data_IF_794463398265
#
_entry.id   IF_794463398265
#
_cell.length_a   1.000
_cell.length_b   1.000
_cell.length_c   1.000
_cell.angle_alpha   90.00
_cell.angle_beta   90.00
_cell.angle_gamma   90.00
#
_symmetry.space_group_name_H-M   'P 1'
#
loop_
_entity.id
_entity.type
_entity.pdbx_description
1 polymer ?
#
# COMPACT_ATOMS: atom_id res chain seq x y z
N UNK A 1 -11.37 -9.03 10.26
CA UNK A 1 -10.90 -8.65 11.06
C UNK A 1 -10.94 -9.38 12.20
N UNK A 2 -10.03 -10.18 13.14
CA UNK A 2 -10.11 -10.71 14.35
C UNK A 2 -9.86 -9.73 15.48
N UNK A 3 -10.90 -9.03 16.65
CA UNK A 3 -10.34 -8.19 17.61
C UNK A 3 -11.85 -8.78 18.82
N UNK A 4 -11.16 -7.89 19.86
CA UNK A 4 -12.16 -7.81 21.08
C UNK A 4 -12.64 -6.63 21.12
N UNK A 5 -13.92 -6.20 21.09
CA UNK A 5 -14.45 -4.99 21.52
C UNK A 5 -15.25 -4.99 22.69
N UNK A 6 -14.47 -3.58 23.00
CA UNK A 6 -14.83 -3.42 24.34
C UNK A 6 -15.80 -1.77 24.65
N UNK A 7 -17.21 -2.01 25.03
CA UNK A 7 -18.43 -1.10 25.51
C UNK A 7 -17.85 -0.58 26.94
N UNK A 8 -17.55 0.39 27.05
CA UNK A 8 -17.57 1.33 28.47
C UNK A 8 -18.67 1.94 28.54
N UNK A 9 -19.26 1.72 29.72
CA UNK A 9 -20.87 2.30 30.26
C UNK A 9 -20.86 3.58 31.00
N UNK A 10 -21.64 4.31 31.35
CA UNK A 10 -21.15 5.56 31.78
C UNK A 10 -20.80 5.52 33.48
N UNK A 11 -20.00 6.20 33.71
CA UNK A 11 -19.14 6.26 35.45
C UNK A 11 -18.31 5.40 35.58
N UNK A 12 -17.77 4.83 34.39
CA UNK A 12 -16.40 3.68 34.18
C UNK A 12 -15.19 4.59 34.20
N UNK A 13 -14.30 4.19 35.40
CA UNK A 13 -12.98 4.90 35.57
C UNK A 13 -11.99 3.19 34.93
N UNK A 14 -11.25 3.12 34.12
CA UNK A 14 -10.64 1.52 33.55
C UNK A 14 -8.89 2.64 33.29
N UNK A 15 -8.02 1.77 33.19
CA UNK A 15 -6.99 1.98 32.81
C UNK A 15 -6.46 1.17 31.72
N UNK A 16 -5.76 1.29 31.01
CA UNK A 16 -5.24 0.48 30.00
C UNK A 16 -3.78 -0.03 30.40
N UNK A 17 -3.62 -0.89 30.75
CA UNK A 17 -1.87 -1.72 31.03
C UNK A 17 -1.15 -1.69 29.73
N UNK A 18 -1.76 -3.10 29.25
CA UNK A 18 -1.01 -3.11 28.23
C UNK A 18 -1.93 -4.16 26.63
N UNK A 19 -1.71 -3.25 25.55
CA UNK A 19 -2.21 -3.51 24.34
C UNK A 19 -1.50 -3.85 23.57
N UNK A 20 -1.06 -4.86 22.99
CA UNK A 20 -0.36 -5.02 21.85
C UNK A 20 -0.68 -6.08 21.15
N UNK A 21 -0.74 -5.83 19.58
CA UNK A 21 -0.96 -6.91 18.35
C UNK A 21 0.26 -7.72 17.96
N UNK A 22 0.87 -9.16 18.18
CA UNK A 22 2.03 -9.99 17.83
C UNK A 22 1.50 -10.09 16.55
N UNK A 23 1.78 -9.28 15.26
CA UNK A 23 1.20 -10.05 13.84
C UNK A 23 2.17 -11.14 13.29
N UNK A 24 3.09 -11.48 13.66
CA UNK A 24 3.89 -12.49 13.66
C UNK A 24 3.06 -13.63 13.83
N UNK A 25 2.40 -13.87 14.74
CA UNK A 25 1.83 -14.94 16.02
C UNK A 25 0.16 -14.67 15.50
N UNK A 26 -0.71 -13.77 15.17
CA UNK A 26 -1.70 -13.02 15.00
C UNK A 26 -2.17 -13.39 16.45
N UNK A 27 -1.37 -12.79 17.76
CA UNK A 27 -1.84 -12.78 18.89
C UNK A 27 -1.95 -11.68 19.63
N UNK A 28 -3.27 -11.22 20.38
CA UNK A 28 -3.54 -9.97 20.83
C UNK A 28 -3.52 -10.44 22.57
N UNK A 29 -2.73 -9.25 23.17
CA UNK A 29 -2.60 -9.07 24.75
C UNK A 29 -3.52 -8.15 24.76
N UNK A 30 -4.55 -8.08 26.07
CA UNK A 30 -5.25 -6.89 26.63
C UNK A 30 -5.16 -7.06 27.68
N UNK A 31 -4.18 -6.77 28.61
CA UNK A 31 -4.21 -6.15 30.26
C UNK A 31 -5.04 -4.75 30.21
N UNK A 32 -6.11 -5.14 31.08
CA UNK A 32 -7.18 -3.90 31.51
C UNK A 32 -7.51 -4.03 32.72
N UNK A 33 -7.18 -2.80 33.33
CA UNK A 33 -7.82 -2.41 35.03
C UNK A 33 -8.74 -2.10 35.04
N UNK A 34 -10.06 -2.30 35.74
CA UNK A 34 -11.66 -1.67 36.05
C UNK A 34 -11.26 -1.25 37.43
N UNK A 35 -11.84 0.15 37.61
CA UNK A 35 -11.42 0.29 39.39
C UNK A 35 -12.66 0.67 39.54
N UNK A 36 -13.74 1.12 38.72
CA UNK A 36 -14.89 1.57 38.93
C UNK A 36 -16.11 1.49 37.58
N UNK A 37 -17.09 1.31 37.66
CA UNK A 37 -18.34 1.22 36.68
C UNK A 37 -18.19 -0.51 35.98
N UNK A 38 -18.75 0.00 34.46
CA UNK A 38 -19.29 -1.21 33.47
C UNK A 38 -18.72 -1.30 32.35
N UNK A 39 -18.17 -2.14 32.21
CA UNK A 39 -17.74 -2.60 30.39
C UNK A 39 -18.33 -3.67 30.08
N UNK A 40 -18.78 -3.66 29.19
CA UNK A 40 -19.00 -4.93 28.40
C UNK A 40 -18.08 -5.25 27.14
N UNK A 41 -17.53 -6.74 27.27
CA UNK A 41 -16.50 -7.06 26.10
C UNK A 41 -17.28 -8.29 25.08
N UNK A 42 -17.33 -7.88 24.42
CA UNK A 42 -17.47 -9.19 23.04
C UNK A 42 -15.99 -9.47 22.08
N UNK A 43 -15.71 -10.95 22.05
CA UNK A 43 -14.29 -11.38 22.10
C UNK A 43 -14.27 -12.06 20.57
N UNK A 44 -14.97 -11.00 19.31
CA UNK A 44 -15.52 -12.04 18.51
C UNK A 44 -14.75 -13.38 17.73
N UNK A 45 -13.57 -13.63 17.86
CA UNK A 45 -13.13 -15.02 17.76
C UNK A 45 -12.55 -15.59 18.90
N UNK A 46 -12.26 -17.01 18.62
CA UNK A 46 -11.53 -17.66 19.78
C UNK A 46 -10.16 -17.33 20.11
N UNK A 47 -9.74 -16.27 20.89
CA UNK A 47 -8.46 -16.40 20.58
C UNK A 47 -6.82 -17.20 20.83
N UNK A 48 -6.27 -17.32 20.30
CA UNK A 48 -5.56 -18.51 19.97
C UNK A 48 -4.77 -18.56 21.17
N UNK A 49 -4.00 -19.77 21.38
CA UNK A 49 -4.10 -20.42 22.72
C UNK A 49 -2.84 -19.44 23.24
N UNK A 50 -1.82 -18.32 22.76
CA UNK A 50 -1.10 -17.55 23.46
C UNK A 50 -1.62 -16.32 23.08
N UNK A 51 -2.85 -16.16 22.92
CA UNK A 51 -3.46 -15.01 22.77
C UNK A 51 -3.85 -14.43 24.06
N UNK A 52 -3.97 -13.70 25.11
CA UNK A 52 -4.93 -13.63 26.73
C UNK A 52 -5.73 -12.49 26.40
N UNK A 53 -6.96 -12.24 27.19
CA UNK A 53 -7.30 -10.83 27.54
C UNK A 53 -8.06 -11.16 28.77
N UNK A 54 -7.49 -9.92 29.53
CA UNK A 54 -7.50 -9.73 31.13
C UNK A 54 -7.98 -8.92 31.41
N UNK A 55 -9.14 -8.65 32.51
CA UNK A 55 -9.32 -7.88 33.25
C UNK A 55 -9.64 -7.58 34.62
N UNK A 56 -8.66 -6.76 35.09
CA UNK A 56 -8.19 -6.94 36.67
C UNK A 56 -8.85 -5.85 37.56
N UNK A 57 -9.48 -6.44 38.21
CA UNK A 57 -10.44 -5.31 38.97
C UNK A 57 -9.86 -4.99 40.93
N UNK A 58 -10.35 -4.18 41.40
CA UNK A 58 -9.31 -4.20 43.06
C UNK A 58 -10.12 -5.41 43.93
N UNK A 59 -10.95 -6.43 43.81
CA UNK A 59 -11.24 -7.81 44.13
C UNK A 59 -10.67 -9.16 43.49
N UNK A 60 -10.86 -9.12 42.23
CA UNK A 60 -10.59 -10.21 40.98
C UNK A 60 -9.97 -9.60 39.85
N UNK A 61 -9.47 -10.99 39.25
CA UNK A 61 -9.20 -10.87 37.79
C UNK A 61 -10.16 -11.87 36.74
N UNK A 62 -10.81 -11.63 36.12
CA UNK A 62 -11.26 -12.35 35.11
C UNK A 62 -10.47 -12.09 33.91
N UNK A 63 -10.07 -13.69 33.68
CA UNK A 63 -9.64 -13.97 32.11
C UNK A 63 -10.19 -14.86 31.53
N UNK A 64 -10.29 -14.63 29.77
CA UNK A 64 -11.53 -15.09 28.94
C UNK A 64 -10.43 -15.49 27.53
N UNK A 65 -11.30 -16.32 26.96
CA UNK A 65 -10.87 -16.70 25.63
C UNK A 65 -12.42 -17.09 25.22
N UNK A 66 -12.60 -16.09 23.78
CA UNK A 66 -13.52 -16.19 23.31
C UNK A 66 -14.87 -15.84 23.89
N UNK A 67 -15.42 -14.96 24.55
CA UNK A 67 -16.40 -15.20 25.60
C UNK A 67 -17.05 -13.33 25.46
N UNK A 68 -18.28 -13.63 25.62
CA UNK A 68 -19.28 -12.13 25.91
C UNK A 68 -19.95 -11.98 27.14
N UNK A 69 -19.20 -11.16 27.64
CA UNK A 69 -18.95 -11.02 29.48
C UNK A 69 -19.45 -9.36 29.64
N UNK A 70 -19.81 -9.22 30.56
CA UNK A 70 -19.77 -7.68 31.59
C UNK A 70 -19.08 -7.70 32.95
N UNK A 71 -18.34 -6.80 32.78
CA UNK A 71 -17.88 -7.00 34.66
C UNK A 71 -18.47 -5.62 34.98
N UNK A 72 -18.63 -6.16 36.39
CA UNK A 72 -18.71 -4.33 36.92
C UNK A 72 -18.34 -4.31 38.38
N UNK A 73 -18.02 -3.06 38.60
CA UNK A 73 -17.22 -2.31 39.79
C UNK A 73 -17.76 -1.37 40.66
N UNK A 74 -19.01 -2.31 41.32
CA UNK A 74 -19.23 -0.86 42.57
C UNK A 74 -18.22 -1.16 44.03
N UNK A 75 -17.94 -0.10 44.44
CA UNK A 75 -17.33 -0.30 45.69
C UNK A 75 -16.04 -0.83 45.80
N UNK A 76 -17.26 -2.05 46.53
CA UNK A 76 -15.46 -3.01 47.43
C UNK A 76 -16.04 -4.53 46.15
N UNK A 77 -17.38 -4.71 45.47
CA UNK A 77 -17.69 -5.72 45.14
C UNK A 77 -17.54 -5.63 43.22
N UNK A 78 -17.54 -6.84 42.76
CA UNK A 78 -16.91 -6.84 41.14
C UNK A 78 -18.00 -8.26 40.89
N UNK A 79 -18.65 -7.77 39.84
CA UNK A 79 -19.75 -8.82 39.30
C UNK A 79 -18.84 -9.27 37.89
N UNK A 80 -18.98 -10.25 37.32
CA UNK A 80 -18.60 -10.85 36.27
C UNK A 80 -19.88 -11.47 35.63
N UNK A 81 -20.45 -10.78 34.56
CA UNK A 81 -21.30 -11.54 33.80
C UNK A 81 -21.10 -12.10 33.00
N UNK A 82 -22.11 -13.22 32.61
CA UNK A 82 -21.57 -14.17 31.14
C UNK A 82 -22.48 -14.71 30.21
N UNK A 83 -22.24 -13.88 28.86
CA UNK A 83 -23.69 -14.08 28.28
C UNK A 83 -23.07 -15.44 26.80
N UNK A 84 -22.22 -15.53 26.62
CA UNK A 84 -21.74 -16.08 25.72
C UNK A 84 -20.05 -16.76 26.08
N UNK A 85 -20.13 -18.16 26.46
CA UNK A 85 -18.82 -18.46 26.36
C UNK A 85 -18.75 -18.85 28.25
N UNK A 86 -17.05 -18.87 28.39
CA UNK A 86 -17.04 -18.95 29.82
C UNK A 86 -15.97 -17.97 30.62
N UNK A 87 -15.66 -17.50 31.70
CA UNK A 87 -14.99 -17.19 32.15
C UNK A 87 -13.86 -17.25 33.67
N UNK A 88 -13.27 -17.39 33.86
CA UNK A 88 -12.27 -17.88 35.08
C UNK A 88 -12.07 -16.38 35.55
N UNK A 89 -12.24 -16.40 37.08
CA UNK A 89 -12.15 -15.28 38.04
C UNK A 89 -11.52 -15.61 39.43
N UNK A 90 -10.67 -14.86 38.88
CA UNK A 90 -9.73 -15.55 39.97
C UNK A 90 -9.41 -14.25 41.11
N UNK A 91 -9.84 -14.64 42.31
CA UNK A 91 -9.21 -13.54 44.01
C UNK A 91 -7.88 -12.78 43.71
N UNK A 92 -7.64 -11.48 43.77
CA UNK A 92 -6.14 -10.77 43.68
C UNK A 92 -5.91 -11.32 45.66
N UNK A 93 -6.52 -11.26 46.08
CA UNK A 93 -6.03 -11.32 47.62
C UNK A 93 -5.58 -12.83 47.70
N UNK A 94 -6.85 -13.90 47.11
CA UNK A 94 -6.01 -15.37 47.21
C UNK A 94 -6.05 -16.05 45.96
N UNK A 95 -5.20 -16.20 45.70
CA UNK A 95 -4.49 -16.73 43.55
C UNK A 95 -5.19 -18.21 43.81
N UNK A 96 -5.31 -18.71 44.76
CA UNK A 96 -5.32 -20.35 44.52
C UNK A 96 -7.16 -20.51 44.85
N UNK A 97 -7.76 -19.53 44.89
CA UNK A 97 -9.23 -19.14 44.98
C UNK A 97 -9.49 -18.53 43.79
N UNK A 98 -10.03 -19.83 42.54
CA UNK A 98 -10.57 -19.06 41.69
C UNK A 98 -12.36 -20.15 41.46
N UNK A 99 -12.99 -19.09 40.69
CA UNK A 99 -14.65 -19.77 40.22
C UNK A 99 -14.60 -19.47 38.57
N UNK A 100 -15.24 -20.50 37.87
CA UNK A 100 -15.58 -20.30 36.09
C UNK A 100 -17.09 -20.05 36.20
N UNK A 101 -17.29 -18.81 35.71
CA UNK A 101 -19.23 -18.45 35.35
C UNK A 101 -19.05 -18.90 34.09
N UNK A 102 -20.14 -19.54 33.57
CA UNK A 102 -20.11 -20.39 32.30
C UNK A 102 -21.46 -19.37 31.79
N UNK A 103 -21.92 -19.60 30.62
CA UNK A 103 -22.74 -18.41 29.38
C UNK A 103 -24.31 -18.86 30.61
N UNK A 104 -25.05 -17.51 31.20
CA UNK A 104 -26.26 -17.67 31.77
C UNK A 104 -25.62 -17.87 33.70
N UNK A 105 -24.58 -17.29 33.73
CA UNK A 105 -24.23 -17.25 35.23
C UNK A 105 -23.74 -15.73 35.48
N UNK A 106 -23.22 -15.70 36.85
CA UNK A 106 -22.53 -14.45 37.19
C UNK A 106 -21.40 -15.00 38.80
N UNK A 107 -20.15 -14.59 38.54
CA UNK A 107 -19.32 -14.28 39.70
C UNK A 107 -19.66 -13.24 40.29
N UNK A 108 -19.65 -13.06 41.84
CA UNK A 108 -19.95 -11.91 42.64
C UNK A 108 -18.62 -12.00 43.27
N UNK A 109 -17.64 -11.05 43.17
CA UNK A 109 -16.63 -11.42 44.14
C UNK A 109 -16.49 -9.44 45.25
N UNK A 110 -15.85 -10.42 46.74
CA UNK A 110 -16.05 -8.57 47.33
C UNK A 110 -14.76 -8.85 48.09
N UNK A 111 -13.74 -9.36 47.45
CA UNK A 111 -12.36 -9.70 47.68
C UNK A 111 -12.25 -10.65 48.87
N UNK A 112 -13.18 -11.12 49.68
CA UNK A 112 -12.47 -12.19 50.29
C UNK A 112 -13.05 -13.34 50.53
N UNK A 113 -14.03 -13.37 49.80
CA UNK A 113 -15.32 -14.88 49.03
C UNK A 113 -15.45 -14.09 47.37
N UNK A 114 -15.77 -15.46 46.66
CA UNK A 114 -16.39 -15.38 45.29
C UNK A 114 -17.75 -16.77 45.61
N UNK A 115 -18.58 -15.65 45.36
CA UNK A 115 -20.58 -16.30 44.97
C UNK A 115 -20.72 -16.83 43.69
N UNK A 116 -20.82 -17.57 42.85
CA UNK A 116 -21.91 -17.86 41.95
C UNK A 116 -22.98 -18.03 42.13
N UNK A 117 -24.02 -17.22 40.78
CA UNK A 117 -25.38 -16.91 40.71
C UNK A 117 -26.00 -17.16 39.18
N UNK A 118 -26.77 -17.40 39.18
CA UNK A 118 -27.57 -17.31 37.97
C UNK A 118 -27.89 -16.01 37.68
N UNK A 119 -27.75 -15.57 36.18
CA UNK A 119 -28.50 -14.43 35.70
C UNK A 119 -29.83 -13.99 35.63
N UNK A 120 -30.21 -13.11 36.35
CA UNK A 120 -31.29 -13.12 35.95
C UNK A 120 -32.04 -12.86 34.22
N UNK A 121 -33.45 -12.76 34.30
CA UNK A 121 -33.66 -11.78 33.15
C UNK A 121 -33.25 -10.79 32.82
N UNK A 122 -33.47 -9.94 33.47
CA UNK A 122 -33.25 -8.32 33.29
C UNK A 122 -31.63 -8.54 32.78
N UNK A 123 -30.65 -8.67 33.39
CA UNK A 123 -29.28 -8.64 33.17
C UNK A 123 -29.12 -9.74 31.86
N UNK A 124 -29.51 -10.94 31.75
CA UNK A 124 -29.90 -11.25 30.10
C UNK A 124 -29.75 -10.87 29.43
N UNK A 125 -31.10 -10.29 29.17
CA UNK A 125 -31.55 -8.96 28.25
C UNK A 125 -30.37 -7.67 28.11
N UNK A 126 -29.92 -7.30 28.87
CA UNK A 126 -28.99 -6.18 29.19
C UNK A 126 -27.99 -6.68 28.07
N UNK A 127 -27.44 -7.38 28.46
CA UNK A 127 -26.12 -7.95 27.65
C UNK A 127 -26.71 -8.82 26.42
N UNK A 128 -27.52 -8.96 25.66
CA UNK A 128 -28.22 -9.44 24.60
C UNK A 128 -28.37 -8.03 24.12
N UNK A 129 -28.85 -7.24 24.21
CA UNK A 129 -28.72 -5.83 23.56
C UNK A 129 -27.59 -5.20 23.57
N UNK A 130 -26.19 -5.35 24.67
CA UNK A 130 -24.72 -4.79 24.53
C UNK A 130 -24.37 -5.57 23.06
N UNK A 131 -24.81 -6.86 23.26
CA UNK A 131 -24.11 -7.86 21.99
C UNK A 131 -24.62 -7.54 21.26
N UNK A 132 -26.03 -7.39 20.33
CA UNK A 132 -26.44 -6.96 19.25
C UNK A 132 -26.00 -5.41 18.98
N UNK A 133 -26.30 -4.51 20.23
CA UNK A 133 -25.65 -3.52 19.75
C UNK A 133 -23.71 -3.20 19.21
N UNK A 134 -23.49 -4.17 20.00
CA UNK A 134 -21.77 -3.75 19.44
C UNK A 134 -22.05 -4.85 17.71
N UNK A 135 -22.39 -6.22 17.92
CA UNK A 135 -23.04 -6.54 16.68
C UNK A 135 -23.06 -5.38 15.24
N UNK A 136 -24.36 -4.41 15.17
CA UNK A 136 -24.19 -4.26 14.54
C UNK A 136 -23.29 -2.72 13.98
N UNK A 137 -22.26 -2.19 15.22
CA UNK A 137 -21.71 -1.33 14.79
C UNK A 137 -20.39 -1.89 14.16
N UNK A 138 -20.21 -3.35 14.75
CA UNK A 138 -18.92 -3.57 14.00
C UNK A 138 -19.28 -4.21 12.41
N UNK A 139 -20.70 -4.42 12.22
CA UNK A 139 -20.69 -4.77 10.62
C UNK A 139 -20.73 -3.68 9.99
N UNK A 140 -21.34 -2.33 10.31
CA UNK A 140 -21.34 -1.18 9.63
C UNK A 140 -19.97 -0.84 9.24
N UNK A 141 -19.11 -0.77 10.72
CA UNK A 141 -17.89 -0.50 10.13
C UNK A 141 -16.79 -1.82 9.13
N UNK A 142 -16.96 -2.94 9.37
CA UNK A 142 -16.72 -3.67 8.22
C UNK A 142 -17.19 -3.58 6.92
N UNK A 143 -18.17 -3.28 6.74
CA UNK A 143 -18.96 -2.04 5.60
C UNK A 143 -17.80 -1.17 4.71
N UNK A 144 -17.94 -0.23 5.63
CA UNK A 144 -16.99 0.66 5.60
C UNK A 144 -15.58 0.81 5.20
N UNK A 145 -14.73 -0.18 6.01
CA UNK A 145 -13.36 -1.16 5.56
C UNK A 145 -13.56 -1.87 4.69
N UNK A 146 -14.29 -2.48 4.13
CA UNK A 146 -14.25 -3.60 2.48
C UNK A 146 -14.43 -2.23 1.23
N UNK A 147 -15.32 -1.05 1.63
CA UNK A 147 -15.52 -0.32 0.75
C UNK A 147 -14.30 0.49 0.27
N UNK A 148 -13.18 0.66 1.63
CA UNK A 148 -12.62 1.70 1.76
C UNK A 148 -11.05 0.73 1.01
N UNK A 149 -10.97 -0.84 1.37
CA UNK A 149 -10.30 -1.58 0.62
C UNK A 149 -10.57 -2.13 -0.74
N UNK A 150 -11.81 -1.80 -1.45
CA UNK A 150 -12.06 -2.06 -2.55
C UNK A 150 -11.90 -0.88 -3.39
N UNK A 151 -11.90 0.44 -2.91
CA UNK A 151 -11.37 1.37 -3.26
C UNK A 151 -9.91 1.86 -3.54
N UNK A 152 -8.92 1.17 -2.02
CA UNK A 152 -7.84 1.30 -2.36
C UNK A 152 -7.02 0.27 -3.71
N UNK A 153 -7.67 -0.59 -3.91
CA UNK A 153 -7.20 -1.59 -4.91
C UNK A 153 -7.63 -1.38 -6.06
N UNK A 154 -8.63 -0.63 -6.63
CA UNK A 154 -9.30 0.11 -7.71
C UNK A 154 -8.34 1.31 -8.41
N UNK A 155 -8.01 2.21 -7.11
CA UNK A 155 -6.49 3.42 -7.22
C UNK A 155 -5.44 2.67 -7.54
N UNK A 156 -5.28 1.73 -7.15
CA UNK A 156 -3.51 1.27 -7.40
C UNK A 156 -3.41 0.58 -8.96
N UNK A 157 -5.10 -0.45 -9.18
CA UNK A 157 -4.45 -0.90 -10.37
C UNK A 157 -4.64 0.56 -11.61
N UNK A 158 -5.36 1.84 -11.22
CA UNK A 158 -4.98 2.54 -12.32
C UNK A 158 -3.69 3.39 -12.20
N UNK A 159 -3.44 3.51 -11.08
CA UNK A 159 -2.34 4.18 -11.16
C UNK A 159 -1.33 3.39 -12.01
N UNK A 160 -1.23 1.89 -11.33
CA UNK A 160 -0.43 1.06 -12.39
C UNK A 160 -0.61 1.18 -13.70
N UNK A 161 -1.55 0.83 -14.55
CA UNK A 161 -2.38 1.10 -15.65
C UNK A 161 -1.61 2.45 -16.73
N UNK A 162 -1.83 3.16 -15.40
CA UNK A 162 -1.13 4.64 -16.05
C UNK A 162 0.17 4.99 -16.19
N UNK A 163 1.50 4.04 -15.21
CA UNK A 163 2.47 3.79 -15.24
C UNK A 163 2.80 3.05 -16.23
N UNK A 164 2.04 2.15 -16.78
CA UNK A 164 2.54 1.27 -17.90
C UNK A 164 2.03 1.65 -18.93
N UNK A 165 1.08 2.65 -19.26
CA UNK A 165 0.66 3.16 -20.56
C UNK A 165 1.69 4.58 -20.34
N UNK A 166 2.15 5.31 -19.61
CA UNK A 166 3.04 6.23 -19.66
C UNK A 166 4.80 5.74 -20.02
N UNK A 167 4.74 4.28 -19.71
CA UNK A 167 6.30 3.68 -20.16
C UNK A 167 6.07 2.97 -21.48
N UNK A 168 5.06 2.74 -22.33
CA UNK A 168 4.73 2.72 -23.47
C UNK A 168 4.86 3.71 -24.45
N UNK A 169 4.23 4.85 -24.14
CA UNK A 169 4.18 6.05 -24.73
C UNK A 169 5.15 6.81 -24.92
N UNK A 170 5.82 6.83 -23.74
CA UNK A 170 7.85 7.11 -23.29
C UNK A 170 9.13 6.12 -24.60
N UNK A 171 8.45 4.80 -24.46
CA UNK A 171 9.01 4.07 -25.50
C UNK A 171 8.72 4.07 -27.05
N UNK A 172 7.76 4.53 -27.17
CA UNK A 172 7.49 4.75 -28.58
C UNK A 172 7.88 6.05 -29.22
N UNK A 173 7.48 7.46 -28.18
CA UNK A 173 9.03 8.15 -28.74
C UNK A 173 10.00 8.42 -28.68
N UNK A 174 10.55 7.31 -27.86
CA UNK A 174 12.30 7.39 -28.12
C UNK A 174 12.52 6.60 -29.20
N UNK A 175 11.56 5.47 -29.61
CA UNK A 175 11.96 4.91 -31.09
C UNK A 175 11.70 5.50 -32.33
N UNK A 176 10.57 6.29 -32.59
CA UNK A 176 9.96 7.07 -33.29
C UNK A 176 11.33 8.10 -33.64
N UNK A 177 11.78 9.13 -32.39
CA UNK A 177 13.25 9.95 -32.26
C UNK A 177 14.05 8.86 -32.81
N UNK A 178 14.65 8.00 -33.14
CA UNK A 178 15.38 7.12 -33.29
C UNK A 178 15.42 6.92 -34.67
N UNK A 179 14.46 6.48 -34.75
CA UNK A 179 13.89 6.76 -36.48
C UNK A 179 13.89 7.78 -37.62
N UNK A 180 13.05 8.86 -36.91
CA UNK A 180 13.86 10.14 -37.21
C UNK A 180 15.10 10.48 -37.58
N UNK A 181 15.97 10.25 -36.29
CA UNK A 181 17.32 10.88 -36.73
C UNK A 181 18.27 9.71 -37.78
N UNK A 182 17.59 8.63 -37.74
CA UNK A 182 18.39 7.64 -38.65
C UNK A 182 17.93 8.36 -40.17
N UNK A 183 16.38 8.35 -39.79
CA UNK A 183 16.73 8.92 -41.57
C UNK A 183 17.56 10.51 -42.33
N UNK A 184 17.27 11.15 -41.22
CA UNK A 184 18.36 12.98 -40.66
C UNK A 184 19.71 12.08 -41.82
N UNK A 185 19.79 11.17 -40.90
CA UNK A 185 21.60 11.19 -40.91
C UNK A 185 21.28 10.63 -42.26
N UNK A 186 20.77 9.31 -42.86
CA UNK A 186 20.73 8.84 -44.23
C UNK A 186 20.53 10.00 -45.27
N UNK A 187 19.28 10.99 -44.96
CA UNK A 187 19.39 11.85 -45.76
C UNK A 187 20.51 12.52 -45.89
N UNK A 188 21.03 13.01 -44.90
CA UNK A 188 22.72 14.00 -44.99
C UNK A 188 23.38 13.38 -45.88
N UNK A 189 23.61 12.19 -45.63
CA UNK A 189 24.75 11.50 -46.06
C UNK A 189 24.45 10.85 -47.98
N UNK A 190 23.26 11.07 -48.39
CA UNK A 190 22.84 11.02 -50.04
C UNK A 190 23.24 12.89 -50.47
N UNK A 191 22.87 13.26 -49.61
CA UNK A 191 22.74 15.38 -49.82
C UNK A 191 24.25 15.11 -50.23
N UNK A 192 25.13 14.68 -49.09
CA UNK A 192 26.49 14.87 -49.23
C UNK A 192 27.11 14.24 -50.27
N UNK A 193 26.59 13.45 -50.50
CA UNK A 193 27.28 12.04 -51.99
C UNK A 193 26.59 12.91 -53.17
N UNK A 194 25.62 13.62 -53.32
CA UNK A 194 25.09 14.44 -54.20
C UNK A 194 25.83 15.33 -54.65
N UNK A 195 26.19 16.53 -53.52
CA UNK A 195 27.39 17.40 -53.57
C UNK A 195 28.55 17.20 -54.11
N UNK A 196 29.10 15.96 -53.46
CA UNK A 196 30.53 15.40 -54.38
C UNK A 196 30.68 15.40 -55.50
N UNK A 197 29.55 14.46 -55.90
CA UNK A 197 29.61 14.53 -57.34
C UNK A 197 29.44 15.83 -58.14
N UNK A 198 28.49 16.27 -58.04
CA UNK A 198 28.59 17.81 -58.60
C UNK A 198 29.74 18.48 -58.48
N UNK A 199 30.58 18.39 -57.26
CA UNK A 199 31.94 19.28 -56.99
C UNK A 199 32.69 18.96 -58.14
N UNK A 200 32.49 16.99 -58.17
CA UNK A 200 33.30 16.56 -58.85
C UNK A 200 33.28 16.57 -60.52
N UNK A 201 32.01 16.62 -60.82
CA UNK A 201 31.62 16.64 -62.49
C UNK A 201 31.85 18.16 -62.73
N UNK A 202 31.71 19.68 -62.06
CA UNK A 202 32.15 20.70 -62.16
C UNK A 202 33.76 20.74 -62.78
N UNK A 203 34.52 20.50 -61.81
CA UNK A 203 35.93 20.70 -61.90
C UNK A 203 36.78 19.81 -62.78
N UNK A 204 35.82 18.80 -63.30
CA UNK A 204 36.01 17.88 -64.49
C UNK A 204 35.42 18.78 -65.86
N UNK A 205 34.31 19.64 -65.60
CA UNK A 205 34.13 20.11 -67.20
C UNK A 205 35.27 21.47 -66.85
N UNK A 206 35.31 22.39 -65.66
CA UNK A 206 36.60 23.42 -65.88
C UNK A 206 37.73 22.73 -65.94
N UNK A 207 38.49 21.45 -66.34
CA UNK A 207 39.72 20.75 -66.39
C UNK A 207 39.38 20.34 -68.20
N UNK A 208 38.45 20.33 -68.94
CA UNK A 208 38.21 20.57 -69.99
C UNK A 208 38.08 21.47 -70.74
N UNK A 209 37.38 22.87 -70.21
CA UNK A 209 37.40 24.16 -70.74
C UNK A 209 38.88 24.52 -70.50
N UNK A 210 39.67 24.63 -69.73
CA UNK A 210 41.07 24.81 -69.29
C UNK A 210 41.88 24.17 -70.53
N UNK A 211 41.74 22.64 -71.16
CA UNK A 211 42.82 22.23 -71.69
C UNK A 211 42.16 22.50 -73.08
N UNK A 212 41.40 22.51 -74.01
CA UNK A 212 40.96 23.30 -74.72
C UNK A 212 41.11 24.75 -74.90
N UNK A 213 41.17 25.44 -73.96
CA UNK A 213 41.89 26.74 -74.03
C UNK A 213 43.16 26.94 -74.36
N UNK A 214 43.71 25.48 -73.69
CA UNK A 214 45.60 25.70 -73.79
C UNK A 214 45.59 25.19 -75.13
N UNK A 215 44.35 24.05 -75.53
CA UNK A 215 45.14 23.58 -77.20
C UNK A 215 44.95 24.77 -78.03
N UNK A 216 43.67 25.63 -78.30
CA UNK A 216 43.46 26.40 -79.18
C UNK A 216 44.26 27.98 -79.03
N UNK A 217 45.24 27.93 -77.60
CA UNK A 217 46.60 28.66 -77.54
C UNK A 217 47.34 28.45 -78.50
N UNK A 218 48.19 27.36 -78.38
CA UNK A 218 48.87 26.18 -78.59
C UNK A 218 48.63 26.35 -80.36
N UNK A 219 47.44 25.93 -80.58
CA UNK A 219 46.90 26.39 -82.40
C UNK A 219 47.36 27.40 -82.77
N UNK A 220 46.87 28.40 -82.12
CA UNK A 220 47.06 29.69 -82.59
C UNK A 220 48.52 30.33 -82.85
N UNK A 221 49.52 30.06 -81.88
CA UNK A 221 50.80 30.31 -81.42
C UNK A 221 51.59 29.43 -82.75
N UNK A 222 51.08 28.23 -82.83
CA UNK A 222 51.57 27.40 -84.37
C UNK A 222 51.67 28.18 -85.69
N UNK A 223 50.03 28.09 -85.38
CA UNK A 223 49.88 29.00 -86.96
C UNK A 223 50.67 30.56 -86.88
N UNK A 224 50.52 31.64 -86.32
CA UNK A 224 51.49 32.66 -85.85
C UNK A 224 53.01 32.44 -86.19
N UNK A 225 54.11 30.95 -85.72
CA UNK A 225 54.56 30.63 -85.80
C UNK A 225 55.55 30.06 -87.17
N UNK A 226 54.09 29.53 -88.65
CA UNK A 226 53.66 29.30 -89.65
C UNK A 226 54.19 30.49 -90.24
N UNK A 227 52.77 31.53 -89.98
CA UNK A 227 53.25 33.33 -90.81
C UNK A 227 53.80 33.73 -90.89
N UNK A 228 54.76 33.97 -89.59
CA UNK A 228 56.22 34.35 -89.59
C UNK A 228 57.54 33.58 -90.21
N UNK A 229 57.12 32.34 -90.08
CA UNK A 229 58.41 31.31 -91.29
C UNK A 229 58.24 31.92 -92.51
N UNK A 230 56.63 31.98 -93.19
CA UNK A 230 56.58 31.90 -94.54
C UNK A 230 56.50 33.99 -94.88
N UNK A 231 56.73 34.71 -94.21
CA UNK A 231 57.38 35.76 -94.24
C UNK A 231 58.81 36.26 -94.36
N UNK A 232 59.67 34.88 -94.07
CA UNK A 232 60.88 34.97 -93.88
C UNK A 232 61.48 34.21 -94.98
N UNK A 233 60.84 33.69 -95.96
CA UNK A 233 61.35 33.12 -97.15
C UNK A 233 62.13 34.05 -98.09
N UNK A 234 63.31 33.67 -98.74
CA UNK A 234 64.36 34.81 -99.23
C UNK A 234 63.53 34.80 -100.78
N UNK A 235 63.70 36.03 -100.99
CA UNK A 235 63.90 36.46 -102.67
C UNK A 235 65.68 36.92 -102.84
#
# INVERSE_FOLDING_TARGET
MDGVVIRIKENTILTLNKIYVDSKNSEIYSDISLNKGKIFSKVGTKLSKSSGFKITTPTSTAAVRGTDFQVEVDGAQTETLVSEGSVEVVDNDNPDQSNVADAGEKIISDGKSQKEEKLSEDELKELQEDSATVQSVTEEQRQKIEEILKDFKENKERILQGLEEQKQRNQELINATKEENRRMIDEVKESGKAEKEAIKNAADEERKNIKSGIDKEKEALENSRKSLKDQVKPQ
#
